data_IF_058686751825
#
_entry.id   IF_058686751825
#
_cell.length_a   1.000
_cell.length_b   1.000
_cell.length_c   1.000
_cell.angle_alpha   90.00
_cell.angle_beta   90.00
_cell.angle_gamma   90.00
#
_symmetry.space_group_name_H-M   'P 1'
#
loop_
_entity.id
_entity.type
_entity.pdbx_description
1 polymer ?
#
# COMPACT_ATOMS: atom_id res chain seq x y z
N UNK A 1 -25.54 63.51 8.14
CA UNK A 1 -25.68 62.55 8.54
C UNK A 1 -26.50 60.95 8.70
N UNK A 2 -25.71 59.83 8.01
CA UNK A 2 -26.24 58.97 7.63
C UNK A 2 -25.06 57.88 7.45
N UNK A 3 -25.12 56.82 8.82
CA UNK A 3 -24.28 56.28 9.33
C UNK A 3 -24.69 54.68 7.95
N UNK A 4 -24.13 54.23 7.48
CA UNK A 4 -24.42 53.03 7.13
C UNK A 4 -23.52 51.84 7.52
N UNK A 5 -23.78 51.38 8.60
CA UNK A 5 -23.27 50.10 9.09
C UNK A 5 -23.37 48.99 8.67
N UNK A 6 -22.18 48.42 7.73
CA UNK A 6 -22.01 47.05 6.99
C UNK A 6 -21.89 45.97 8.10
N UNK A 7 -22.99 44.92 8.28
CA UNK A 7 -21.93 43.80 8.38
C UNK A 7 -21.61 43.15 8.10
N UNK A 8 -20.36 42.48 8.73
CA UNK A 8 -19.05 42.03 8.19
C UNK A 8 -19.35 40.94 8.88
N UNK A 9 -19.86 39.93 7.97
CA UNK A 9 -20.32 38.41 8.24
C UNK A 9 -18.51 37.54 8.13
N UNK A 10 -18.55 37.39 9.14
CA UNK A 10 -16.85 36.43 9.14
C UNK A 10 -17.19 35.24 9.44
N UNK A 11 -17.03 34.30 7.40
CA UNK A 11 -17.33 33.66 7.61
C UNK A 11 -16.05 32.67 8.58
N UNK A 12 -15.79 31.77 9.35
CA UNK A 12 -15.40 30.90 10.14
C UNK A 12 -15.05 30.35 9.70
N UNK A 13 -14.40 30.12 8.96
CA UNK A 13 -13.11 28.56 7.57
C UNK A 13 -13.10 27.93 9.11
N UNK A 14 -13.69 26.62 9.18
CA UNK A 14 -13.14 25.58 9.98
C UNK A 14 -11.78 25.09 9.83
N UNK A 15 -10.91 25.30 10.82
CA UNK A 15 -9.70 24.27 10.58
C UNK A 15 -9.97 23.13 10.53
N UNK A 16 -9.75 22.05 9.37
CA UNK A 16 -9.98 21.15 9.70
C UNK A 16 -8.51 20.29 10.09
N UNK A 17 -8.66 19.88 11.26
CA UNK A 17 -7.14 19.19 11.94
C UNK A 17 -7.23 18.08 11.38
N UNK A 18 -5.76 17.72 10.80
CA UNK A 18 -5.84 15.95 10.45
C UNK A 18 -6.05 15.19 11.79
N UNK A 19 -6.45 13.80 11.60
CA UNK A 19 -6.71 13.15 12.88
C UNK A 19 -5.77 12.33 12.36
N UNK A 20 -4.30 12.56 13.10
CA UNK A 20 -3.05 11.93 13.21
C UNK A 20 -2.39 11.00 14.58
N UNK A 21 -2.03 10.05 13.81
CA UNK A 21 -1.94 8.71 14.74
C UNK A 21 0.34 8.53 14.93
N UNK A 22 0.04 8.64 15.57
CA UNK A 22 2.12 8.05 15.91
C UNK A 22 2.26 7.23 16.39
N UNK A 23 3.15 6.59 16.16
CA UNK A 23 3.61 5.01 16.88
C UNK A 23 5.03 4.86 16.58
N UNK A 24 6.03 4.90 17.79
CA UNK A 24 7.36 4.29 18.01
C UNK A 24 7.15 3.07 19.00
N UNK A 25 7.45 1.51 18.16
CA UNK A 25 7.35 0.89 19.15
C UNK A 25 8.30 -0.24 19.28
N UNK A 26 8.67 -0.43 20.14
CA UNK A 26 10.09 -1.80 20.17
C UNK A 26 9.40 -2.52 21.13
N UNK A 27 9.25 -4.12 20.73
CA UNK A 27 9.24 -4.97 21.68
C UNK A 27 8.12 -6.51 20.50
N UNK A 28 8.92 -7.47 21.15
CA UNK A 28 8.26 -8.65 20.71
C UNK A 28 7.23 -9.08 19.98
N UNK A 29 6.39 -8.38 20.28
CA UNK A 29 4.59 -8.57 19.71
C UNK A 29 4.08 -7.35 19.82
N UNK A 30 3.03 -7.01 18.68
CA UNK A 30 1.94 -6.10 18.89
C UNK A 30 1.23 -6.68 18.03
N UNK A 31 -0.14 -6.07 18.66
CA UNK A 31 -1.17 -6.33 18.15
C UNK A 31 -1.96 -5.06 18.54
N UNK A 32 -2.03 -4.17 16.80
CA UNK A 32 -2.74 -3.09 17.08
C UNK A 32 -4.01 -3.03 16.09
N UNK A 33 -5.15 -2.07 16.67
CA UNK A 33 -6.61 -1.96 16.28
C UNK A 33 -6.04 -0.35 15.72
N UNK A 34 -6.85 0.25 15.24
CA UNK A 34 -6.75 1.41 14.57
C UNK A 34 -8.12 1.92 13.74
N UNK A 35 -9.04 2.83 14.46
CA UNK A 35 -10.05 3.11 13.26
C UNK A 35 -9.90 4.64 13.74
N UNK A 36 -10.38 5.16 13.02
CA UNK A 36 -9.73 6.96 12.02
C UNK A 36 -11.19 7.22 11.53
N UNK A 37 -12.35 8.05 12.07
CA UNK A 37 -13.09 8.47 11.27
C UNK A 37 -12.66 10.15 11.73
N UNK A 38 -12.90 10.64 10.01
CA UNK A 38 -12.46 11.96 10.06
C UNK A 38 -11.83 12.35 8.35
N UNK A 39 -12.13 13.67 7.96
CA UNK A 39 -12.28 14.54 6.53
C UNK A 39 -9.86 13.91 6.63
N UNK A 40 -8.98 13.90 7.14
CA UNK A 40 -8.08 13.77 7.04
C UNK A 40 -7.53 12.92 8.29
N UNK A 41 -7.34 11.41 8.00
CA UNK A 41 -6.68 10.27 8.72
C UNK A 41 -5.37 10.33 8.52
N UNK A 42 -4.62 10.47 9.25
CA UNK A 42 -3.06 9.84 8.88
C UNK A 42 -2.68 9.09 9.91
N UNK A 43 -1.93 7.72 9.62
CA UNK A 43 -0.95 7.05 10.58
C UNK A 43 0.49 7.15 10.32
N UNK A 44 1.14 7.63 10.52
CA UNK A 44 2.96 7.86 10.18
C UNK A 44 2.53 9.49 9.72
N UNK A 45 3.44 9.80 9.13
CA UNK A 45 3.70 11.25 8.02
C UNK A 45 4.55 11.20 7.46
N UNK A 46 5.06 12.14 6.51
CA UNK A 46 5.73 12.20 5.27
C UNK A 46 7.44 13.03 6.11
N UNK A 47 7.61 13.14 7.41
CA UNK A 47 8.71 13.25 8.47
C UNK A 47 9.05 12.24 9.31
N UNK A 48 7.83 11.50 9.83
CA UNK A 48 8.18 10.09 10.60
C UNK A 48 7.28 8.89 10.47
N UNK A 49 7.80 8.10 10.14
CA UNK A 49 6.78 7.17 10.17
C UNK A 49 6.75 6.25 11.12
N UNK A 50 5.46 5.35 11.07
CA UNK A 50 5.26 4.34 12.35
C UNK A 50 6.49 3.72 12.50
N UNK A 51 7.06 3.33 13.26
CA UNK A 51 8.57 2.19 13.09
C UNK A 51 8.24 1.34 14.15
N UNK A 52 8.31 0.48 13.76
CA UNK A 52 8.24 -0.79 14.68
C UNK A 52 8.92 -2.35 14.60
N UNK A 53 8.74 -2.70 15.42
CA UNK A 53 9.85 -3.82 16.02
C UNK A 53 11.07 -3.39 16.16
N UNK A 54 12.22 -4.06 16.50
CA UNK A 54 13.39 -3.62 16.74
C UNK A 54 14.28 -3.94 15.26
N UNK A 55 15.10 -3.20 15.03
CA UNK A 55 15.94 -3.76 13.96
C UNK A 55 17.27 -4.42 14.45
N UNK A 56 16.99 -4.89 15.41
CA UNK A 56 18.38 -5.75 16.11
C UNK A 56 18.16 -7.01 16.59
N UNK A 57 16.50 -7.19 16.74
CA UNK A 57 16.38 -8.34 17.07
C UNK A 57 15.15 -8.83 16.00
N UNK A 58 15.49 -9.87 15.29
CA UNK A 58 14.47 -10.79 14.09
C UNK A 58 13.70 -11.51 15.04
N UNK A 59 12.80 -11.81 15.62
CA UNK A 59 11.99 -12.18 16.15
C UNK A 59 10.69 -11.50 16.44
N UNK A 60 10.51 -10.69 16.12
CA UNK A 60 9.28 -10.03 16.76
C UNK A 60 8.07 -10.33 15.55
N UNK A 61 6.88 -10.37 15.87
CA UNK A 61 5.48 -10.54 15.30
C UNK A 61 4.64 -9.71 15.38
N UNK A 62 3.95 -8.84 14.48
CA UNK A 62 3.58 -7.58 14.26
C UNK A 62 2.08 -7.58 13.37
N UNK A 63 0.85 -7.62 14.00
CA UNK A 63 -0.55 -7.46 13.33
C UNK A 63 -1.18 -6.38 13.34
N UNK A 64 -1.33 -6.07 12.13
CA UNK A 64 -2.27 -4.66 12.35
C UNK A 64 -3.52 -4.51 11.72
N UNK A 65 -4.43 -4.50 12.43
CA UNK A 65 -5.62 -3.76 11.64
C UNK A 65 -6.53 -2.19 11.74
N UNK A 66 -5.97 -1.17 10.30
CA UNK A 66 -6.47 -0.01 9.93
C UNK A 66 -7.27 0.22 9.55
N UNK A 67 -8.48 0.57 9.82
CA UNK A 67 -9.81 1.38 9.23
C UNK A 67 -9.69 2.81 9.04
N UNK A 68 -9.63 3.26 8.28
CA UNK A 68 -9.57 5.23 7.54
C UNK A 68 -10.94 5.31 6.96
N UNK A 69 -11.35 6.33 7.58
CA UNK A 69 -12.74 7.07 6.67
C UNK A 69 -12.66 8.63 6.66
N UNK A 70 -12.96 9.00 5.78
CA UNK A 70 -12.31 10.25 5.33
C UNK A 70 -12.10 10.53 4.00
N UNK A 71 -11.94 11.59 3.41
CA UNK A 71 -11.75 12.05 2.25
C UNK A 71 -10.06 11.60 1.83
N UNK A 72 -9.55 12.10 2.51
CA UNK A 72 -7.52 11.84 2.55
C UNK A 72 -7.25 10.85 3.77
N UNK A 73 -7.25 9.55 3.67
CA UNK A 73 -6.16 8.59 4.27
C UNK A 73 -5.03 8.90 4.09
N UNK A 74 -4.15 8.49 4.88
CA UNK A 74 -2.88 7.97 4.51
C UNK A 74 -2.05 6.93 5.72
N UNK A 75 -1.23 6.32 5.50
CA UNK A 75 -0.55 5.51 6.11
C UNK A 75 0.47 5.32 5.89
N UNK A 76 1.53 5.65 6.61
CA UNK A 76 3.24 5.70 6.52
C UNK A 76 3.88 4.86 7.28
N UNK A 77 4.34 3.66 6.90
CA UNK A 77 5.05 2.65 8.12
C UNK A 77 6.13 2.10 7.48
N UNK A 78 7.66 1.95 8.52
CA UNK A 78 8.13 0.95 8.66
C UNK A 78 8.22 -0.20 9.51
N UNK A 79 8.20 -1.56 9.33
CA UNK A 79 8.38 -2.04 10.03
C UNK A 79 9.82 -3.52 9.88
N UNK A 80 10.09 -3.69 10.96
CA UNK A 80 11.04 -4.12 11.37
C UNK A 80 11.23 -5.94 11.36
N UNK A 81 9.89 -6.06 12.12
CA UNK A 81 9.24 -7.10 12.27
C UNK A 81 9.74 -8.71 11.54
N UNK A 82 10.12 -9.85 12.05
CA UNK A 82 10.07 -10.71 11.50
C UNK A 82 8.87 -11.56 10.60
N UNK A 83 8.01 -11.45 11.26
CA UNK A 83 6.70 -12.09 10.66
C UNK A 83 5.71 -10.74 10.91
N UNK A 84 4.87 -9.78 9.97
CA UNK A 84 4.31 -8.87 9.77
C UNK A 84 2.61 -9.26 9.30
N UNK A 85 1.42 -8.88 9.71
CA UNK A 85 0.08 -9.29 8.88
C UNK A 85 -0.30 -7.82 9.31
N UNK A 86 -0.65 -6.78 8.01
CA UNK A 86 -1.81 -6.02 7.75
C UNK A 86 -2.68 -6.35 6.84
N UNK A 87 -4.06 -5.61 7.57
CA UNK A 87 -5.20 -5.45 7.16
C UNK A 87 -5.51 -4.33 6.97
N UNK A 88 -5.87 -3.78 6.17
CA UNK A 88 -5.98 -2.10 5.89
C UNK A 88 -7.37 -2.03 4.96
N UNK A 89 -8.10 -1.01 5.60
CA UNK A 89 -9.39 -0.97 4.90
C UNK A 89 -9.31 0.65 4.45
N UNK A 90 -9.73 1.05 3.53
CA UNK A 90 -9.85 2.53 3.26
C UNK A 90 -11.36 2.86 2.86
N UNK A 91 -12.00 3.80 3.37
CA UNK A 91 -13.35 4.74 2.39
C UNK A 91 -12.71 5.95 2.41
N UNK A 92 -13.09 6.55 1.21
CA UNK A 92 -12.58 7.80 0.72
C UNK A 92 -11.60 7.81 -0.67
N UNK A 93 -12.29 9.49 -1.17
CA UNK A 93 -11.85 9.78 -2.58
C UNK A 93 -9.87 9.49 -2.50
N UNK A 94 -9.56 10.26 -1.30
CA UNK A 94 -7.75 9.64 -1.55
C UNK A 94 -7.29 9.26 -1.01
N UNK A 95 -7.04 7.81 -1.23
CA UNK A 95 -5.87 6.83 0.12
C UNK A 95 -4.63 6.33 -0.34
N UNK A 96 -3.92 6.92 0.35
CA UNK A 96 -2.28 6.85 -0.32
C UNK A 96 -1.55 5.24 1.02
N UNK A 97 -0.87 5.10 0.64
CA UNK A 97 0.47 4.08 1.50
C UNK A 97 1.41 4.10 0.71
N UNK A 98 2.16 4.35 1.95
CA UNK A 98 3.88 3.99 1.96
C UNK A 98 4.47 2.89 3.19
N UNK A 99 5.05 1.57 2.36
CA UNK A 99 5.45 0.71 3.73
C UNK A 99 6.39 0.32 3.21
N UNK A 100 7.50 0.65 4.01
CA UNK A 100 8.82 0.21 4.15
C UNK A 100 8.83 -1.14 4.78
N UNK A 101 9.08 -2.56 4.57
CA UNK A 101 9.28 -3.44 5.46
C UNK A 101 10.85 -3.76 5.37
N UNK A 102 11.51 -3.92 5.90
CA UNK A 102 12.85 -3.96 5.96
C UNK A 102 13.72 -2.40 5.80
N UNK A 103 14.56 -1.92 6.39
CA UNK A 103 15.87 -1.05 6.08
C UNK A 103 16.95 -1.48 7.34
N UNK A 104 17.64 -2.18 7.24
CA UNK A 104 18.61 -2.51 8.74
C UNK A 104 19.07 -3.95 8.84
N UNK A 105 20.45 -3.95 8.89
CA UNK A 105 21.12 -5.32 8.59
C UNK A 105 20.58 -6.45 9.82
N UNK A 106 19.27 -6.42 10.05
CA UNK A 106 18.78 -7.17 11.21
C UNK A 106 16.86 -6.91 11.50
N UNK A 107 16.26 -7.22 10.71
CA UNK A 107 14.97 -7.46 10.42
C UNK A 107 14.09 -7.65 9.66
N UNK A 108 14.39 -8.93 9.08
CA UNK A 108 14.66 -9.16 7.46
C UNK A 108 13.13 -9.51 7.27
N UNK A 109 11.69 -8.83 7.95
CA UNK A 109 10.45 -9.17 7.20
C UNK A 109 10.00 -10.63 6.53
N UNK A 110 10.12 -11.63 7.25
CA UNK A 110 10.69 -13.13 7.15
C UNK A 110 9.33 -13.39 6.25
N UNK A 111 8.32 -13.43 7.01
CA UNK A 111 7.32 -13.67 6.81
C UNK A 111 6.32 -12.12 6.49
N UNK A 112 5.73 -11.69 5.35
CA UNK A 112 5.02 -10.88 5.46
C UNK A 112 3.07 -11.11 4.57
N UNK A 113 2.18 -10.33 5.49
CA UNK A 113 0.92 -10.47 4.52
C UNK A 113 0.54 -9.32 5.28
N UNK A 114 0.26 -8.70 3.97
CA UNK A 114 -0.61 -7.39 3.88
C UNK A 114 -2.14 -7.57 2.34
N UNK A 115 -2.89 -6.75 3.58
CA UNK A 115 -4.51 -7.05 3.10
C UNK A 115 -4.65 -5.79 2.58
N UNK A 116 -4.57 -4.87 1.73
CA UNK A 116 -5.52 -3.60 1.18
C UNK A 116 -7.02 -3.57 0.80
N UNK A 117 -7.58 -3.10 1.36
CA UNK A 117 -9.23 -3.00 0.81
C UNK A 117 -9.23 -1.91 0.86
N UNK A 118 -9.83 -0.55 -0.63
CA UNK A 118 -10.27 0.34 -0.56
C UNK A 118 -11.45 0.70 -1.50
N UNK A 119 -12.59 1.40 -1.23
CA UNK A 119 -13.01 2.02 -1.89
C UNK A 119 -12.84 3.57 -2.19
N UNK A 120 -13.05 4.09 -3.36
CA UNK A 120 -12.63 5.87 -3.17
C UNK A 120 -12.82 6.03 -4.83
N UNK A 121 -11.64 7.27 -5.41
CA UNK A 121 -11.49 7.56 -6.40
C UNK A 121 -9.97 7.60 -6.83
N UNK A 122 -9.37 7.84 -5.78
CA UNK A 122 -7.49 8.14 -6.01
C UNK A 122 -7.25 6.60 -4.79
N UNK A 123 -6.36 5.92 -5.56
CA UNK A 123 -5.48 4.96 -4.59
C UNK A 123 -4.21 5.01 -5.45
N UNK A 124 -3.11 5.04 -4.40
CA UNK A 124 -1.53 5.15 -4.28
C UNK A 124 -0.88 4.70 -3.37
N UNK A 125 -0.39 3.40 -3.56
CA UNK A 125 -0.15 2.57 -2.89
C UNK A 125 1.57 2.50 -3.33
N UNK A 126 2.74 2.38 -2.61
CA UNK A 126 4.03 2.02 -2.72
C UNK A 126 4.40 0.96 -1.55
N UNK A 127 4.73 -0.11 -1.86
CA UNK A 127 5.03 -1.50 -0.72
C UNK A 127 6.75 -2.19 -1.63
N UNK A 128 7.24 -1.06 -0.60
CA UNK A 128 8.78 -2.22 -0.22
C UNK A 128 9.22 -3.60 0.48
N UNK A 129 9.43 -4.33 0.78
CA UNK A 129 9.51 -5.67 1.23
C UNK A 129 10.66 -6.15 0.96
N UNK A 130 11.60 -6.47 1.82
CA UNK A 130 13.23 -6.93 1.66
C UNK A 130 14.32 -6.27 0.93
N UNK A 131 14.10 -5.57 0.97
CA UNK A 131 15.55 -4.83 -0.03
C UNK A 131 17.12 -5.36 -0.22
N UNK A 132 17.31 -6.07 0.11
CA UNK A 132 18.46 -7.17 -0.08
C UNK A 132 18.17 -9.17 -0.16
N UNK A 133 17.47 -8.93 -0.23
CA UNK A 133 16.57 -10.82 -0.75
C UNK A 133 16.60 -11.78 0.55
N UNK A 134 16.19 -11.02 1.86
CA UNK A 134 15.72 -11.75 2.68
C UNK A 134 14.99 -12.09 3.06
N UNK A 135 13.36 -11.41 2.79
CA UNK A 135 12.14 -11.72 3.19
C UNK A 135 11.76 -13.49 2.69
N UNK A 136 11.51 -14.03 3.35
CA UNK A 136 10.72 -15.52 2.53
C UNK A 136 9.57 -15.53 2.51
N UNK A 137 8.64 -15.09 2.49
CA UNK A 137 7.15 -15.40 2.33
C UNK A 137 6.47 -13.93 2.58
N UNK A 138 6.03 -13.52 0.86
CA UNK A 138 5.16 -12.11 0.68
C UNK A 138 3.99 -13.05 0.18
N UNK A 139 2.83 -12.34 0.75
CA UNK A 139 1.45 -12.08 0.08
C UNK A 139 1.19 -10.87 0.82
N UNK A 140 1.12 -10.55 -0.92
CA UNK A 140 0.44 -9.03 -0.60
C UNK A 140 -1.08 -9.02 -1.63
N UNK A 141 -2.23 -8.55 -1.36
CA UNK A 141 -3.48 -8.56 -2.15
C UNK A 141 -3.94 -6.95 -1.71
N UNK A 142 -4.26 -6.53 -3.15
CA UNK A 142 -4.97 -5.28 -3.08
C UNK A 142 -6.26 -5.13 -3.88
N UNK A 143 -7.45 -5.13 -3.38
CA UNK A 143 -8.78 -5.00 -3.59
C UNK A 143 -9.29 -3.59 -3.31
N UNK A 144 -9.48 -3.18 -4.68
CA UNK A 144 -9.88 -1.38 -4.96
C UNK A 144 -11.01 -1.86 -5.85
N UNK A 145 -12.30 -0.56 -5.61
CA UNK A 145 -13.04 -0.46 -6.43
C UNK A 145 -12.74 1.41 -6.29
N UNK A 146 -11.92 1.47 -7.50
CA UNK A 146 -11.66 2.97 -7.77
C UNK A 146 -12.22 3.51 -9.04
N UNK A 147 -11.66 5.08 -9.11
CA UNK A 147 -11.63 5.63 -10.49
C UNK A 147 -10.00 5.62 -10.88
N UNK A 148 -9.08 5.24 -10.21
CA UNK A 148 -7.54 6.07 -10.53
C UNK A 148 -6.75 5.10 -9.74
N UNK A 149 -5.78 4.05 -10.12
CA UNK A 149 -4.97 3.24 -9.13
C UNK A 149 -3.75 3.94 -9.62
N UNK A 150 -2.92 3.18 -8.15
CA UNK A 150 -1.58 3.52 -8.53
C UNK A 150 -0.93 2.84 -7.66
N UNK A 151 -0.17 1.52 -8.26
CA UNK A 151 0.26 0.59 -6.92
C UNK A 151 1.70 0.40 -7.50
N UNK A 152 2.66 0.67 -6.91
CA UNK A 152 4.42 0.36 -7.26
C UNK A 152 4.47 -0.91 -5.92
N UNK A 153 5.14 -2.21 -6.20
CA UNK A 153 5.54 -2.98 -5.16
C UNK A 153 6.79 -3.42 -5.80
N UNK A 154 7.80 -3.26 -4.94
CA UNK A 154 9.27 -3.65 -5.16
C UNK A 154 9.58 -4.86 -4.11
N UNK A 155 9.76 -6.34 -4.12
CA UNK A 155 10.04 -7.22 -3.23
C UNK A 155 11.32 -8.17 -3.61
N UNK A 156 11.56 -8.42 -2.26
CA UNK A 156 12.91 -9.20 -2.57
C UNK A 156 12.75 -10.21 -1.66
N UNK A 157 12.75 -11.70 -2.13
CA UNK A 157 12.47 -12.90 -1.31
C UNK A 157 13.16 -14.38 -2.17
N UNK A 158 12.40 -15.25 -1.18
CA UNK A 158 12.39 -16.40 -1.35
C UNK A 158 10.97 -16.99 -2.23
N UNK A 159 10.12 -16.17 -1.96
CA UNK A 159 8.68 -16.33 -2.59
C UNK A 159 7.70 -15.22 -2.44
N UNK A 160 7.25 -15.19 -3.25
CA UNK A 160 6.02 -13.97 -3.10
C UNK A 160 5.04 -14.39 -4.00
N UNK A 161 3.54 -13.79 -3.65
CA UNK A 161 2.52 -13.93 -4.42
C UNK A 161 1.95 -12.46 -4.17
N UNK A 162 1.98 -11.76 -5.31
CA UNK A 162 1.14 -10.29 -5.54
C UNK A 162 -0.12 -10.07 -6.08
N UNK A 163 -1.33 -10.15 -5.16
CA UNK A 163 -2.56 -9.86 -6.04
C UNK A 163 -2.84 -8.31 -6.31
N UNK A 164 -3.55 -8.14 -7.08
CA UNK A 164 -4.14 -6.92 -7.53
C UNK A 164 -5.11 -6.95 -8.29
N UNK A 165 -6.59 -6.74 -7.41
CA UNK A 165 -7.96 -6.20 -8.31
C UNK A 165 -8.60 -4.87 -8.53
N UNK A 166 -9.11 -4.34 -9.25
CA UNK A 166 -9.63 -3.48 -9.62
C UNK A 166 -10.78 -4.03 -10.31
N UNK A 167 -11.72 -3.18 -9.42
CA UNK A 167 -13.40 -3.91 -9.70
C UNK A 167 -14.66 -2.25 -10.08
N UNK A 168 -13.86 -1.05 -10.86
CA UNK A 168 -14.68 -0.39 -11.26
C UNK A 168 -15.10 -0.60 -12.80
N UNK A 169 -15.92 -0.37 -13.25
CA UNK A 169 -16.23 -0.34 -15.21
C UNK A 169 -17.17 0.37 -15.55
N UNK A 170 -16.87 1.80 -16.14
CA UNK A 170 -16.35 1.82 -17.87
C UNK A 170 -15.42 2.45 -18.10
N UNK A 171 -14.55 2.64 -18.76
CA UNK A 171 -13.82 3.49 -19.46
C UNK A 171 -14.20 4.12 -20.73
N UNK A 172 -13.52 5.36 -21.32
CA UNK A 172 -12.96 5.90 -22.40
C UNK A 172 -12.04 6.53 -22.36
N UNK A 173 -11.04 6.23 -21.12
CA UNK A 173 -9.82 7.27 -20.53
C UNK A 173 -10.22 8.84 -19.78
N UNK A 174 -9.32 8.67 -18.84
CA UNK A 174 -8.86 10.26 -18.75
C UNK A 174 -8.13 9.16 -17.63
N UNK A 175 -6.95 8.85 -18.27
CA UNK A 175 -5.54 7.74 -17.67
C UNK A 175 -5.39 7.69 -16.31
N UNK A 176 -5.59 6.61 -15.83
CA UNK A 176 -4.73 6.17 -14.49
C UNK A 176 -5.03 4.52 -14.83
N UNK A 177 -3.92 3.91 -14.75
CA UNK A 177 -3.84 2.43 -13.51
C UNK A 177 -2.60 1.60 -14.10
N UNK A 178 -1.35 2.41 -13.29
CA UNK A 178 -0.25 2.04 -13.02
C UNK A 178 0.10 1.15 -12.80
N UNK A 179 0.80 0.12 -12.54
CA UNK A 179 1.10 -0.91 -11.94
C UNK A 179 2.58 -0.86 -12.59
N UNK A 180 3.54 -1.05 -11.51
CA UNK A 180 5.11 -1.77 -11.49
C UNK A 180 5.22 -2.21 -10.44
N UNK A 181 4.95 -3.59 -10.96
CA UNK A 181 5.30 -4.58 -9.74
C UNK A 181 6.97 -5.61 -10.33
N UNK A 182 7.68 -5.51 -8.96
CA UNK A 182 9.25 -6.02 -9.22
C UNK A 182 8.45 -7.08 -8.01
N UNK A 183 9.06 -7.72 -8.71
CA UNK A 183 9.17 -9.40 -7.45
C UNK A 183 10.76 -10.17 -7.84
N UNK A 184 12.32 -9.78 -6.78
CA UNK A 184 13.02 -10.65 -7.20
C UNK A 184 13.44 -11.37 -5.61
N UNK A 185 14.91 -12.27 -6.34
CA UNK A 185 15.45 -12.75 -5.05
C UNK A 185 15.79 -14.04 -5.50
N UNK A 186 16.35 -15.12 -4.65
CA UNK A 186 16.57 -16.27 -4.39
C UNK A 186 15.41 -17.07 -4.23
N UNK A 187 14.61 -17.21 -5.65
CA UNK A 187 13.45 -17.84 -5.48
C UNK A 187 13.61 -19.76 -4.97
N UNK A 188 11.98 -20.25 -4.44
CA UNK A 188 12.26 -20.98 -4.16
C UNK A 188 10.99 -22.44 -4.55
N UNK A 189 11.31 -23.62 -4.27
CA UNK A 189 10.36 -24.71 -4.64
C UNK A 189 8.44 -23.90 -4.94
N UNK A 190 8.61 -22.69 -4.72
CA UNK A 190 7.38 -21.93 -4.94
C UNK A 190 6.68 -20.98 -5.44
N UNK A 191 8.19 -20.68 -5.57
CA UNK A 191 8.88 -19.23 -6.58
C UNK A 191 7.84 -18.13 -6.37
N UNK A 192 7.63 -17.53 -7.29
CA UNK A 192 7.09 -16.08 -7.65
C UNK A 192 5.84 -16.26 -8.85
N UNK A 193 4.92 -15.85 -7.91
CA UNK A 193 3.82 -15.27 -8.86
C UNK A 193 3.30 -13.91 -8.59
N UNK A 194 2.53 -13.28 -9.57
CA UNK A 194 1.52 -12.51 -9.79
C UNK A 194 0.37 -12.85 -10.54
N UNK A 195 -0.75 -12.21 -9.74
CA UNK A 195 -1.97 -12.04 -10.38
C UNK A 195 -2.66 -10.89 -10.28
N UNK A 196 -3.18 -10.23 -11.48
CA UNK A 196 -3.64 -9.21 -12.02
C UNK A 196 -4.92 -9.03 -12.64
N UNK A 197 -6.16 -8.40 -11.71
CA UNK A 197 -7.56 -8.29 -12.30
C UNK A 197 -7.74 -7.00 -12.63
N UNK A 198 -7.61 -6.50 -13.87
CA UNK A 198 -8.33 -4.94 -14.09
C UNK A 198 -9.39 -4.82 -15.09
N UNK A 199 -10.21 -4.13 -14.25
CA UNK A 199 -10.88 -3.25 -14.96
C UNK A 199 -11.63 -1.73 -15.23
N UNK A 200 -11.36 -0.93 -15.96
CA UNK A 200 -11.46 0.39 -15.94
C UNK A 200 -10.37 1.03 -17.18
N UNK A 201 -9.84 2.31 -16.50
CA UNK A 201 -8.88 2.99 -16.76
C UNK A 201 -7.57 2.29 -17.58
N UNK A 202 -7.12 3.18 -18.13
CA UNK A 202 -5.80 2.93 -19.53
C UNK A 202 -4.57 2.62 -19.01
N UNK A 203 -4.69 1.14 -18.79
CA UNK A 203 -3.25 0.45 -17.60
C UNK A 203 -2.21 0.54 -18.36
N UNK A 204 -1.43 0.87 -17.94
CA UNK A 204 -0.16 0.61 -17.81
C UNK A 204 0.62 0.02 -16.71
N UNK A 205 1.12 -1.27 -17.20
CA UNK A 205 1.23 -2.43 -16.71
C UNK A 205 3.30 -2.83 -16.85
N UNK A 206 4.14 -2.71 -16.07
CA UNK A 206 4.98 -3.32 -16.11
C UNK A 206 5.12 -4.15 -14.79
N UNK A 207 5.38 -5.67 -14.83
CA UNK A 207 5.99 -6.74 -14.19
C UNK A 207 7.28 -7.30 -14.72
N UNK A 208 8.20 -7.20 -12.84
CA UNK A 208 9.65 -7.75 -13.14
C UNK A 208 9.40 -9.14 -12.77
N UNK A 209 9.78 -10.14 -13.03
CA UNK A 209 9.66 -11.13 -11.90
C UNK A 209 11.18 -11.95 -12.16
N UNK A 210 11.77 -12.39 -11.30
CA UNK A 210 13.29 -12.62 -11.75
C UNK A 210 13.36 -13.56 -10.08
N UNK A 211 14.41 -14.35 -10.50
CA UNK A 211 14.38 -15.63 -9.45
C UNK A 211 14.67 -17.15 -9.83
N UNK A 212 14.75 -18.01 -8.94
CA UNK A 212 14.60 -19.67 -8.99
C UNK A 212 13.54 -20.16 -9.95
N UNK A 213 12.89 -20.70 -10.60
CA UNK A 213 11.62 -21.16 -10.47
C UNK A 213 10.59 -19.92 -10.78
N UNK A 214 10.73 -19.17 -11.25
CA UNK A 214 9.16 -18.19 -11.17
C UNK A 214 7.96 -18.88 -11.73
N UNK A 215 7.08 -18.63 -11.26
CA UNK A 215 6.18 -19.56 -11.73
C UNK A 215 4.73 -19.28 -12.23
N UNK A 216 4.13 -18.13 -12.05
CA UNK A 216 3.28 -17.38 -12.73
C UNK A 216 3.09 -16.62 -12.73
N UNK A 217 2.63 -15.79 -13.99
CA UNK A 217 2.23 -14.21 -14.05
C UNK A 217 0.77 -14.44 -15.16
N UNK A 218 -0.44 -13.80 -14.31
CA UNK A 218 -1.56 -14.01 -14.62
C UNK A 218 -2.25 -13.02 -14.67
N UNK A 219 -2.69 -12.68 -15.48
CA UNK A 219 -3.48 -10.74 -16.38
C UNK A 219 -4.73 -11.33 -17.02
N UNK A 220 -5.47 -10.55 -16.36
CA UNK A 220 -6.96 -10.46 -16.57
C UNK A 220 -7.32 -8.59 -16.95
N UNK A 221 -6.89 -7.92 -17.95
CA UNK A 221 -6.62 -6.83 -18.10
C UNK A 221 -8.29 -6.41 -18.90
N UNK A 222 -9.04 -5.53 -18.62
CA UNK A 222 -10.00 -4.55 -19.22
C UNK A 222 -10.10 -2.98 -19.43
N UNK A 223 -9.42 -2.46 -20.26
CA UNK A 223 -9.43 -1.07 -20.25
C UNK A 223 -8.97 -0.62 -21.72
N UNK A 224 -8.82 0.49 -21.72
CA UNK A 224 -8.81 1.47 -23.01
C UNK A 224 -7.52 1.88 -22.89
N UNK A 225 -6.60 1.50 -24.18
CA UNK A 225 -5.16 1.96 -23.99
C UNK A 225 -3.98 1.36 -23.76
N UNK A 226 -4.30 -0.28 -23.44
CA UNK A 226 -3.35 -0.65 -22.06
C UNK A 226 -2.06 -0.97 -23.03
N UNK A 227 -1.15 -0.26 -22.14
CA UNK A 227 0.66 -0.68 -22.63
C UNK A 227 1.23 -1.83 -20.80
N UNK A 228 0.96 -2.59 -21.87
CA UNK A 228 1.93 -3.79 -20.54
C UNK A 228 3.08 -4.61 -20.96
N UNK A 229 4.09 -4.88 -20.09
CA UNK A 229 6.11 -4.83 -19.82
C UNK A 229 5.75 -5.92 -18.90
N UNK A 230 6.23 -6.94 -19.54
CA UNK A 230 6.36 -8.30 -18.86
C UNK A 230 7.81 -8.67 -18.63
N UNK A 231 8.64 -8.58 -17.92
CA UNK A 231 10.45 -9.71 -17.87
C UNK A 231 9.78 -10.41 -16.70
N UNK A 232 10.24 -11.53 -17.18
CA UNK A 232 10.58 -13.22 -16.03
C UNK A 232 11.94 -13.52 -16.46
N UNK A 233 12.38 -13.62 -15.36
CA UNK A 233 14.33 -14.31 -15.66
C UNK A 233 14.79 -14.99 -14.38
N UNK A 234 14.85 -16.48 -15.19
CA UNK A 234 15.52 -17.52 -14.13
C UNK A 234 17.38 -17.16 -13.99
#
# INVERSE_FOLDING_TARGET
MRYIIGLIMLLSASIVSANEIYIEQVGDTLDLDITQDGENNKVGTASQDVVLGSATTNADTMTFDITQTGDNNAITAQIFGATYTGTWVFTGDNNVVDLLCDSGEAGNCASVTLNITATGDDQDYTINVGESADAKDLVANFTVTDDGTVITADVDGESALITVTVNKNSSLVNTDNVLDLDIAGDGDVDGHTQIISIKGKGNNVKVDQSGVNDNKVDLDLTGDNADVDITQSD
#
